data_IF_984188414316
#
_entry.id   IF_984188414316
#
_cell.length_a   1.000
_cell.length_b   1.000
_cell.length_c   1.000
_cell.angle_alpha   90.00
_cell.angle_beta   90.00
_cell.angle_gamma   90.00
#
_symmetry.space_group_name_H-M   'P 1'
#
loop_
_entity.id
_entity.type
_entity.pdbx_description
1 polymer ?
#
# COMPACT_ATOMS: atom_id res chain seq x y z
N UNK A 1 20.59 0.30 2.06
CA UNK A 1 19.58 -0.46 1.76
C UNK A 1 19.22 -0.31 0.37
N UNK A 2 18.67 -1.41 -0.28
CA UNK A 2 18.44 -1.41 -1.97
C UNK A 2 16.55 -0.95 -1.83
N UNK A 3 16.16 -0.09 -2.93
CA UNK A 3 14.78 -0.43 -2.76
C UNK A 3 14.64 -0.58 -4.69
N UNK A 4 13.54 -1.16 -5.06
CA UNK A 4 13.09 -1.27 -6.26
C UNK A 4 11.65 -0.94 -6.69
N UNK A 5 12.41 0.13 -7.57
CA UNK A 5 10.50 0.85 -7.92
C UNK A 5 9.74 0.10 -9.12
N UNK A 6 8.64 0.03 -9.05
CA UNK A 6 7.79 -0.54 -10.16
C UNK A 6 7.53 0.96 -10.90
N UNK A 7 7.49 0.98 -12.34
CA UNK A 7 7.29 2.36 -12.92
C UNK A 7 5.83 2.77 -12.80
N UNK A 8 4.51 1.62 -12.68
CA UNK A 8 3.41 2.23 -12.77
C UNK A 8 2.91 2.20 -13.74
N UNK A 9 2.04 3.09 -14.01
CA UNK A 9 1.57 3.58 -15.29
C UNK A 9 2.02 4.79 -15.41
N UNK A 10 3.02 4.72 -16.49
CA UNK A 10 3.75 5.93 -16.77
C UNK A 10 2.91 6.96 -17.46
N UNK A 11 2.06 6.79 -18.03
CA UNK A 11 1.19 8.04 -18.89
C UNK A 11 0.23 8.79 -17.51
N UNK A 12 0.11 8.06 -16.42
CA UNK A 12 -0.61 8.55 -15.16
C UNK A 12 0.22 9.35 -14.17
N UNK A 13 -0.16 9.36 -13.09
CA UNK A 13 0.80 10.54 -11.89
C UNK A 13 1.97 9.56 -11.54
N UNK A 14 2.10 8.53 -11.58
CA UNK A 14 3.16 7.47 -10.99
C UNK A 14 4.33 8.43 -11.39
N UNK A 15 4.99 8.68 -12.61
CA UNK A 15 5.91 9.36 -13.15
C UNK A 15 5.93 10.80 -12.47
N UNK A 16 4.64 11.39 -12.45
CA UNK A 16 5.10 12.90 -11.52
C UNK A 16 5.30 12.82 -10.18
N UNK A 17 5.13 11.76 -9.52
CA UNK A 17 5.22 11.52 -8.04
C UNK A 17 6.65 11.04 -7.60
N UNK A 18 7.53 10.36 -8.68
CA UNK A 18 8.44 9.67 -8.51
C UNK A 18 9.53 11.26 -9.33
N UNK A 19 9.34 11.45 -10.29
CA UNK A 19 10.09 12.39 -10.62
C UNK A 19 10.16 13.79 -10.10
N UNK A 20 9.50 14.44 -9.39
CA UNK A 20 9.31 15.34 -8.07
C UNK A 20 10.07 14.72 -6.96
N UNK A 21 9.78 13.68 -6.59
CA UNK A 21 10.49 13.14 -4.97
C UNK A 21 11.95 12.73 -5.38
N UNK A 22 12.33 12.56 -6.59
CA UNK A 22 13.72 12.66 -6.81
C UNK A 22 14.45 13.65 -6.97
N UNK A 23 13.47 14.86 -7.63
CA UNK A 23 14.35 16.55 -7.81
C UNK A 23 14.17 17.09 -6.39
N UNK A 24 13.65 16.85 -5.71
CA UNK A 24 13.14 17.68 -4.48
C UNK A 24 13.47 17.19 -3.17
N UNK A 25 13.82 15.71 -3.25
CA UNK A 25 14.30 15.22 -1.56
C UNK A 25 14.96 14.06 -2.37
N UNK A 26 16.63 13.79 -1.50
CA UNK A 26 17.32 13.24 -2.00
C UNK A 26 17.51 12.05 -0.40
N UNK A 27 17.96 10.99 -1.00
CA UNK A 27 17.84 9.21 0.25
C UNK A 27 18.93 8.66 0.12
N UNK A 28 19.71 9.56 0.88
CA UNK A 28 21.32 9.24 0.54
C UNK A 28 21.94 7.75 1.19
N UNK A 29 21.00 7.29 2.07
CA UNK A 29 21.01 6.16 2.49
C UNK A 29 20.12 4.93 2.08
N UNK A 30 19.78 5.04 0.90
CA UNK A 30 19.36 4.23 0.08
C UNK A 30 19.53 4.15 -1.45
N UNK A 31 19.82 2.93 -1.71
CA UNK A 31 20.12 2.92 -3.38
C UNK A 31 18.64 2.42 -4.40
N UNK A 32 18.59 3.61 -5.47
CA UNK A 32 17.27 3.03 -5.33
C UNK A 32 17.53 2.46 -6.62
N UNK A 33 16.38 1.77 -7.85
CA UNK A 33 16.39 1.12 -9.09
C UNK A 33 15.05 1.51 -9.06
N UNK A 34 15.03 1.17 -11.18
CA UNK A 34 13.23 1.72 -11.48
C UNK A 34 13.34 0.61 -12.49
N UNK A 35 12.54 -0.48 -12.39
CA UNK A 35 12.39 -1.67 -13.84
C UNK A 35 10.98 -0.82 -14.51
N UNK A 36 11.99 -0.24 -15.71
CA UNK A 36 11.44 0.45 -16.57
C UNK A 36 12.12 0.39 -18.59
N UNK A 37 11.13 0.66 -19.12
CA UNK A 37 12.00 0.55 -20.53
C UNK A 37 12.26 1.48 -20.85
N UNK A 38 14.01 1.15 -21.13
CA UNK A 38 15.15 2.47 -21.26
C UNK A 38 14.64 3.46 -22.26
N UNK A 39 13.68 3.02 -23.23
CA UNK A 39 13.65 3.94 -24.35
C UNK A 39 12.36 4.72 -23.82
N UNK A 40 11.31 4.07 -22.75
CA UNK A 40 10.72 4.96 -22.33
C UNK A 40 11.11 5.87 -21.46
N UNK A 41 12.23 5.54 -19.99
CA UNK A 41 12.75 6.58 -19.33
C UNK A 41 13.64 7.62 -19.89
N UNK A 42 13.93 7.32 -21.33
CA UNK A 42 14.47 8.50 -22.11
C UNK A 42 13.70 9.12 -22.67
N UNK A 43 12.55 9.07 -22.69
CA UNK A 43 11.75 10.08 -22.92
C UNK A 43 10.85 10.93 -21.79
N UNK A 44 10.84 10.12 -20.88
CA UNK A 44 10.32 10.79 -19.69
C UNK A 44 11.49 11.68 -19.05
N UNK A 45 12.68 11.63 -19.22
CA UNK A 45 14.15 12.28 -18.85
C UNK A 45 13.81 13.56 -20.08
N UNK A 46 13.71 13.05 -21.15
CA UNK A 46 13.80 14.55 -21.80
C UNK A 46 12.49 15.45 -21.52
N UNK A 47 11.60 14.89 -21.15
CA UNK A 47 10.20 15.97 -21.31
C UNK A 47 10.64 16.12 -19.48
N UNK A 48 11.23 15.55 -18.79
CA UNK A 48 11.72 16.48 -17.42
C UNK A 48 12.55 17.24 -17.63
N UNK A 49 13.56 17.66 -18.57
CA UNK A 49 14.77 18.54 -18.63
C UNK A 49 15.77 17.56 -17.81
N UNK A 50 15.56 16.37 -17.27
CA UNK A 50 16.85 15.44 -17.05
C UNK A 50 17.77 14.38 -17.41
N UNK A 51 18.81 14.21 -17.12
CA UNK A 51 19.84 13.39 -17.48
C UNK A 51 19.52 11.90 -17.36
N UNK A 52 19.72 11.37 -18.20
CA UNK A 52 20.06 9.91 -18.99
C UNK A 52 21.07 9.32 -19.42
N UNK A 53 22.03 8.68 -18.25
CA UNK A 53 23.34 8.04 -18.70
C UNK A 53 23.69 6.78 -18.06
N UNK A 54 24.29 5.80 -18.92
CA UNK A 54 24.99 4.87 -18.30
C UNK A 54 23.20 4.06 -17.66
N UNK A 55 22.28 4.25 -18.39
CA UNK A 55 21.48 3.09 -17.99
C UNK A 55 20.56 3.88 -16.68
N UNK A 56 20.84 5.01 -16.45
CA UNK A 56 20.61 5.81 -15.14
C UNK A 56 20.00 7.28 -15.32
N UNK A 57 18.97 7.48 -14.45
CA UNK A 57 18.49 8.81 -14.56
C UNK A 57 18.93 9.62 -13.28
N UNK A 58 19.62 10.63 -13.48
CA UNK A 58 20.38 11.70 -12.92
C UNK A 58 20.14 12.56 -12.40
N UNK A 59 19.77 12.82 -11.22
CA UNK A 59 18.29 14.08 -10.41
C UNK A 59 19.70 14.51 -9.78
N UNK A 60 19.54 15.80 -9.35
CA UNK A 60 20.40 16.88 -8.37
C UNK A 60 21.07 15.95 -7.32
N UNK A 61 20.85 15.23 -6.35
CA UNK A 61 21.26 14.38 -5.49
C UNK A 61 21.37 13.43 -5.07
N UNK A 62 20.79 12.38 -6.58
CA UNK A 62 20.74 11.00 -6.46
C UNK A 62 20.81 10.73 -7.62
N UNK A 63 21.07 9.44 -8.18
CA UNK A 63 20.82 8.51 -9.37
C UNK A 63 19.99 7.31 -8.75
N UNK A 64 19.24 6.93 -9.97
CA UNK A 64 18.59 5.74 -9.63
C UNK A 64 18.81 4.78 -10.80
N UNK A 65 18.85 3.50 -11.00
CA UNK A 65 19.41 2.31 -11.84
C UNK A 65 18.23 2.08 -12.46
N UNK A 66 18.43 2.17 -13.55
CA UNK A 66 17.45 1.21 -14.66
C UNK A 66 17.37 0.18 -14.46
N UNK A 67 16.61 -0.81 -14.11
CA UNK A 67 16.07 -2.32 -14.72
C UNK A 67 15.47 -2.57 -15.92
N UNK A 68 15.61 -3.11 -16.92
CA UNK A 68 15.35 -2.65 -17.97
C UNK A 68 14.44 -3.66 -18.49
N UNK A 69 13.06 -3.19 -18.64
CA UNK A 69 11.75 -3.68 -19.15
C UNK A 69 12.04 -3.96 -20.46
N UNK A 70 11.41 -5.03 -21.68
CA UNK A 70 11.18 -5.11 -22.46
C UNK A 70 10.00 -4.37 -23.32
N UNK A 71 8.88 -4.33 -22.82
CA UNK A 71 7.79 -3.62 -23.12
C UNK A 71 7.85 -1.84 -23.11
N UNK A 72 7.69 -1.05 -24.17
CA UNK A 72 7.93 -0.39 -24.21
C UNK A 72 7.00 0.70 -24.77
N UNK A 73 6.84 1.92 -24.16
CA UNK A 73 5.16 2.49 -23.55
C UNK A 73 6.08 4.05 -24.37
N UNK A 74 5.18 4.79 -25.26
CA UNK A 74 5.68 5.86 -25.51
C UNK A 74 4.85 7.25 -24.52
N UNK A 75 5.65 8.04 -23.59
CA UNK A 75 4.94 8.98 -22.42
C UNK A 75 4.00 9.73 -23.53
N UNK A 76 3.43 9.94 -22.75
CA UNK A 76 1.94 10.61 -23.19
C UNK A 76 1.30 10.95 -21.93
N UNK A 77 1.60 11.96 -20.93
CA UNK A 77 0.58 12.36 -19.84
C UNK A 77 -0.62 12.59 -19.82
N UNK A 78 -1.68 11.62 -19.04
CA UNK A 78 -3.24 12.15 -19.14
C UNK A 78 -3.50 11.30 -19.83
N UNK A 79 -2.94 10.57 -20.51
CA UNK A 79 -4.03 9.14 -22.06
C UNK A 79 -3.00 7.88 -21.65
N UNK A 80 -4.16 7.46 -21.27
CA UNK A 80 -3.99 5.71 -20.97
C UNK A 80 -3.63 5.00 -22.41
N UNK A 81 -3.11 3.97 -21.83
CA UNK A 81 -2.53 3.55 -23.36
C UNK A 81 -2.32 1.84 -22.79
N UNK A 82 -2.52 0.29 -24.00
CA UNK A 82 -2.12 -0.81 -23.18
C UNK A 82 -0.81 -1.10 -23.62
N UNK A 83 0.05 0.24 -24.38
CA UNK A 83 1.88 -0.07 -24.51
C UNK A 83 2.02 0.10 -22.65
N UNK A 84 1.23 1.27 -22.02
CA UNK A 84 1.86 1.49 -20.79
C UNK A 84 1.01 0.38 -19.54
N UNK A 85 0.45 0.03 -20.09
CA UNK A 85 -0.53 -1.30 -19.10
C UNK A 85 0.47 -2.28 -18.70
N UNK A 86 0.96 -2.71 -20.39
CA UNK A 86 1.91 -3.72 -20.48
C UNK A 86 3.55 -4.12 -20.10
N UNK A 87 3.55 -2.68 -19.86
CA UNK A 87 5.03 -2.15 -19.16
C UNK A 87 4.72 -1.88 -18.10
N UNK A 88 3.78 -1.88 -17.20
CA UNK A 88 3.36 -1.78 -16.05
C UNK A 88 3.68 -3.19 -15.49
N UNK A 89 2.69 -4.09 -16.17
CA UNK A 89 2.80 -5.46 -15.75
C UNK A 89 4.49 -5.85 -15.41
N UNK A 90 5.49 -5.96 -16.76
CA UNK A 90 6.23 -6.41 -16.97
C UNK A 90 7.61 -5.72 -15.77
N UNK A 91 7.02 -4.39 -15.40
CA UNK A 91 8.21 -3.72 -14.23
C UNK A 91 7.29 -4.15 -12.51
N UNK A 92 6.41 -4.81 -12.52
CA UNK A 92 5.70 -5.41 -11.65
C UNK A 92 6.77 -6.81 -11.03
N UNK A 93 6.64 -7.64 -12.32
CA UNK A 93 7.06 -9.00 -12.36
C UNK A 93 8.67 -8.72 -12.14
N UNK A 94 9.43 -8.01 -13.21
CA UNK A 94 11.40 -7.79 -12.68
C UNK A 94 11.26 -7.43 -11.27
N UNK A 95 10.71 -6.40 -10.84
CA UNK A 95 10.73 -6.20 -9.93
C UNK A 95 10.63 -7.01 -8.49
N UNK A 96 9.63 -8.56 -8.81
CA UNK A 96 9.65 -9.32 -8.02
C UNK A 96 10.48 -9.71 -8.02
N UNK A 97 10.97 -10.16 -9.29
CA UNK A 97 11.77 -11.19 -9.41
C UNK A 97 13.33 -10.64 -8.82
N UNK A 98 13.80 -9.20 -8.76
CA UNK A 98 14.76 -8.86 -8.48
C UNK A 98 14.68 -8.77 -6.05
N UNK A 99 13.60 -8.58 -5.55
CA UNK A 99 13.32 -8.93 -4.59
C UNK A 99 13.07 -11.08 -4.05
N UNK A 100 13.22 -11.69 -4.94
CA UNK A 100 12.82 -13.01 -4.29
C UNK A 100 14.53 -13.36 -4.86
N UNK A 101 15.42 -12.90 -5.29
CA UNK A 101 16.86 -13.29 -5.51
C UNK A 101 17.25 -12.25 -4.32
N UNK A 102 16.75 -11.76 -3.79
CA UNK A 102 17.70 -10.79 -2.81
C UNK A 102 18.10 -9.80 -3.03
N UNK A 103 18.39 -9.59 -4.18
CA UNK A 103 18.74 -8.16 -5.38
C UNK A 103 18.66 -6.84 -4.73
N UNK A 104 17.33 -6.52 -3.18
CA UNK A 104 16.96 -5.59 -3.41
C UNK A 104 15.76 -6.33 -2.04
N UNK A 105 15.95 -4.84 -0.81
CA UNK A 105 15.62 -4.82 0.31
C UNK A 105 14.25 -4.64 0.53
N UNK A 106 13.39 -4.12 -0.67
CA UNK A 106 11.86 -3.70 -0.06
C UNK A 106 11.49 -3.27 -1.86
N UNK A 107 10.48 -3.27 -1.86
CA UNK A 107 9.39 -3.28 -3.36
C UNK A 107 8.60 -1.72 -2.95
N UNK A 108 8.81 -0.65 -3.52
CA UNK A 108 8.00 0.46 -4.00
C UNK A 108 6.79 0.47 -5.22
N UNK A 109 5.93 0.01 -5.02
CA UNK A 109 4.77 0.23 -6.55
C UNK A 109 4.60 1.19 -6.51
N UNK A 110 4.00 1.83 -7.72
CA UNK A 110 3.79 2.70 -8.44
C UNK A 110 2.17 2.88 -8.67
N UNK A 111 1.44 3.62 -9.01
CA UNK A 111 0.20 3.76 -9.14
C UNK A 111 -0.20 2.97 -10.57
N UNK A 112 -1.11 2.00 -10.66
CA UNK A 112 -1.53 1.35 -12.04
C UNK A 112 -2.77 1.84 -12.71
N UNK A 113 -3.25 1.41 -13.44
CA UNK A 113 -4.67 1.32 -14.31
C UNK A 113 -5.37 -0.04 -14.27
N UNK A 114 -6.01 -0.16 -13.15
CA UNK A 114 -6.54 -1.88 -13.04
C UNK A 114 -7.19 -2.02 -13.74
N UNK A 115 -8.45 -1.12 -15.14
CA UNK A 115 -8.72 -1.45 -16.42
C UNK A 115 -7.83 -1.70 -17.21
N UNK A 116 -6.58 -0.86 -17.28
CA UNK A 116 -6.11 -1.03 -18.55
C UNK A 116 -4.81 -2.31 -18.06
N UNK A 117 -4.91 -2.39 -17.18
CA UNK A 117 -4.33 -4.06 -17.22
C UNK A 117 -5.06 -5.27 -17.44
N UNK A 118 -6.47 -5.04 -17.18
CA UNK A 118 -7.36 -6.22 -17.05
C UNK A 118 -7.67 -6.78 -18.97
N UNK A 119 -7.41 -5.38 -19.83
CA UNK A 119 -7.26 -5.19 -20.96
C UNK A 119 -6.28 -6.24 -21.32
N UNK A 120 -4.87 -5.58 -20.56
CA UNK A 120 -3.87 -6.22 -21.06
C UNK A 120 -3.77 -7.92 -20.70
N UNK A 121 -4.92 -8.41 -19.98
CA UNK A 121 -4.72 -9.72 -19.96
C UNK A 121 -4.41 -9.94 -17.81
N UNK A 122 -4.19 -8.69 -17.83
CA UNK A 122 -3.65 -9.39 -16.02
C UNK A 122 -5.17 -9.69 -15.04
N UNK A 123 -5.27 -10.57 -14.86
CA UNK A 123 -6.44 -11.10 -13.98
C UNK A 123 -6.38 -11.18 -12.79
N UNK A 124 -6.03 -10.25 -11.92
CA UNK A 124 -5.86 -10.24 -10.49
C UNK A 124 -6.31 -8.63 -10.42
N UNK A 125 -7.72 -8.52 -9.48
CA UNK A 125 -8.45 -7.47 -8.92
C UNK A 125 -7.23 -5.79 -8.64
N UNK A 126 -5.87 -6.47 -8.49
CA UNK A 126 -4.92 -5.39 -8.17
C UNK A 126 -3.53 -6.08 -7.45
N UNK A 127 -2.84 -5.24 -7.22
CA UNK A 127 -1.44 -5.94 -7.02
C UNK A 127 -1.05 -6.20 -5.48
N UNK A 128 -2.28 -6.22 -4.75
CA UNK A 128 -2.54 -7.06 -3.34
C UNK A 128 -2.75 -8.53 -3.61
N UNK A 129 -3.62 -8.77 -4.60
CA UNK A 129 -4.14 -10.02 -5.06
C UNK A 129 -3.26 -10.90 -5.80
N UNK A 130 -2.28 -9.85 -6.83
CA UNK A 130 -1.25 -10.25 -7.24
C UNK A 130 -0.02 -10.67 -6.28
N UNK A 131 0.07 -10.15 -5.15
CA UNK A 131 1.01 -10.51 -4.58
C UNK A 131 0.28 -11.91 -3.54
N UNK A 132 -0.63 -12.50 -3.30
CA UNK A 132 -1.29 -13.20 -2.60
C UNK A 132 -1.21 -14.42 -3.19
N UNK A 133 -1.00 -14.21 -4.95
CA UNK A 133 -1.22 -14.88 -5.39
C UNK A 133 0.13 -15.57 -5.91
N UNK A 134 1.45 -14.35 -5.57
CA UNK A 134 2.72 -14.98 -5.74
C UNK A 134 3.19 -15.77 -4.11
N UNK A 135 2.14 -15.15 -3.26
CA UNK A 135 2.96 -15.84 -1.95
C UNK A 135 1.76 -16.57 -1.52
N UNK A 136 1.05 -17.77 -1.63
CA UNK A 136 0.01 -18.32 -1.59
C UNK A 136 0.09 -19.09 -0.01
N UNK A 137 1.30 -18.75 0.53
CA UNK A 137 0.93 -19.56 1.89
C UNK A 137 0.66 -18.09 2.70
N UNK A 138 0.73 -16.91 2.20
CA UNK A 138 0.26 -15.64 2.96
C UNK A 138 -0.98 -15.20 2.80
N UNK A 139 -1.11 -14.30 3.93
CA UNK A 139 -2.88 -13.87 3.97
C UNK A 139 -2.41 -12.38 3.99
N UNK A 140 -2.22 -11.51 2.69
CA UNK A 140 -1.92 -10.26 2.49
C UNK A 140 -2.83 -9.72 3.41
N UNK A 141 -2.42 -8.63 4.22
CA UNK A 141 -3.20 -7.60 5.12
C UNK A 141 -3.07 -6.09 4.22
N UNK A 142 -4.13 -5.12 4.15
CA UNK A 142 -3.70 -4.15 3.43
C UNK A 142 -3.62 -2.95 4.82
N UNK A 143 -2.60 -2.69 5.40
CA UNK A 143 -2.74 -1.71 6.13
C UNK A 143 -2.31 -0.27 5.46
N UNK A 144 -3.13 0.49 5.97
CA UNK A 144 -3.09 2.44 5.17
C UNK A 144 -2.78 2.91 6.83
N UNK A 145 -1.61 3.65 6.37
CA UNK A 145 -1.41 4.50 7.83
C UNK A 145 -0.96 5.78 7.64
N UNK A 146 -0.64 7.05 8.07
CA UNK A 146 -0.49 8.06 8.30
C UNK A 146 -0.01 8.18 9.62
N UNK A 147 1.64 8.80 10.18
CA UNK A 147 2.10 8.83 11.25
C UNK A 147 1.42 7.97 12.91
N UNK A 148 0.85 7.63 13.42
CA UNK A 148 0.26 7.29 14.41
C UNK A 148 -1.12 6.35 14.18
N UNK A 149 -1.79 6.77 12.88
CA UNK A 149 -3.16 6.02 12.65
C UNK A 149 -3.19 5.02 11.62
N UNK A 150 -2.86 3.41 12.18
CA UNK A 150 -2.52 2.80 10.78
C UNK A 150 -3.91 1.69 11.42
N UNK A 151 -4.61 1.65 10.17
CA UNK A 151 -6.17 1.10 9.43
C UNK A 151 -6.14 -0.36 8.77
N UNK A 152 -6.08 -1.45 9.68
CA UNK A 152 -6.14 -2.63 8.51
C UNK A 152 -7.26 -2.84 8.43
N UNK A 153 -7.25 -3.62 6.97
CA UNK A 153 -8.99 -3.61 6.10
C UNK A 153 -9.23 -5.30 6.44
N UNK A 154 -10.57 -5.48 6.96
CA UNK A 154 -11.34 -7.11 7.59
C UNK A 154 -11.51 -7.46 5.90
N UNK A 155 -12.55 -6.24 4.76
CA UNK A 155 -12.66 -6.75 3.76
C UNK A 155 -11.93 -5.37 2.74
N UNK A 156 -11.79 -5.76 1.88
CA UNK A 156 -10.84 -4.59 0.85
C UNK A 156 -11.93 -3.93 -0.02
N UNK A 157 -11.61 -4.53 -1.41
CA UNK A 157 -12.90 -4.11 -2.46
C UNK A 157 -13.60 -5.01 -3.18
N UNK A 158 -14.59 -5.32 -1.33
CA UNK A 158 -16.24 -5.88 -1.34
C UNK A 158 -17.60 -4.82 -1.61
N UNK A 159 -18.54 -5.16 -2.31
CA UNK A 159 -19.48 -4.47 -2.57
C UNK A 159 -20.09 -4.19 -1.04
N UNK A 160 -20.19 -2.94 -0.68
CA UNK A 160 -20.83 -2.69 0.49
C UNK A 160 -21.94 -3.74 0.67
N UNK A 161 -23.20 -4.09 0.11
CA UNK A 161 -24.38 -4.95 0.39
C UNK A 161 -24.07 -6.18 0.34
N UNK A 162 -22.62 -6.58 0.43
CA UNK A 162 -21.86 -7.94 0.33
C UNK A 162 -20.88 -8.29 1.24
N UNK A 163 -20.39 -7.26 2.22
CA UNK A 163 -19.88 -7.21 3.61
C UNK A 163 -19.57 -7.92 4.20
N UNK A 164 -21.17 -7.83 4.57
CA UNK A 164 -21.37 -8.84 6.03
C UNK A 164 -21.75 -10.38 5.33
N UNK A 165 -21.31 -10.81 4.80
CA UNK A 165 -21.47 -12.07 3.73
C UNK A 165 -19.89 -12.50 3.76
N UNK A 166 -19.42 -11.77 3.80
CA UNK A 166 -17.70 -12.10 3.50
C UNK A 166 -16.59 -12.21 5.09
N UNK A 167 -17.48 -11.77 5.55
CA UNK A 167 -17.08 -11.54 7.16
C UNK A 167 -17.50 -12.99 8.02
N UNK A 168 -15.99 -13.42 8.47
CA UNK A 168 -16.46 -14.73 9.74
C UNK A 168 -15.28 -14.24 10.61
N UNK A 169 -15.67 -15.25 11.68
CA UNK A 169 -14.80 -15.26 12.71
C UNK A 169 -13.44 -15.98 12.56
N UNK A 170 -12.96 -16.63 11.73
CA UNK A 170 -11.64 -16.81 11.29
C UNK A 170 -11.38 -15.60 10.49
N UNK A 171 -11.71 -14.79 9.23
CA UNK A 171 -11.36 -14.06 8.75
C UNK A 171 -10.73 -12.68 9.56
N UNK A 172 -11.55 -12.70 10.54
CA UNK A 172 -11.29 -11.10 11.67
C UNK A 172 -10.17 -12.11 12.67
N UNK A 173 -9.90 -13.07 13.29
CA UNK A 173 -8.74 -13.65 13.92
C UNK A 173 -7.36 -13.23 12.98
N UNK A 174 -7.42 -14.10 11.73
CA UNK A 174 -6.52 -14.23 10.92
C UNK A 174 -6.02 -12.54 10.76
N UNK A 175 -6.80 -11.83 10.80
CA UNK A 175 -6.25 -10.27 10.29
C UNK A 175 -6.16 -9.54 11.69
N UNK A 176 -6.28 -9.91 13.00
CA UNK A 176 -6.14 -9.71 14.46
C UNK A 176 -5.05 -10.17 14.63
N UNK A 177 -3.77 -11.68 14.18
CA UNK A 177 -3.05 -11.85 14.07
C UNK A 177 -1.82 -11.74 13.27
N UNK A 178 -2.60 -11.23 11.89
CA UNK A 178 -1.38 -10.82 11.18
C UNK A 178 -1.16 -9.09 11.50
N UNK A 179 -2.52 -8.29 11.93
CA UNK A 179 -1.88 -6.59 12.46
C UNK A 179 -0.79 -7.25 13.67
N UNK A 180 -1.33 -7.93 14.59
CA UNK A 180 -0.50 -7.66 15.46
C UNK A 180 0.97 -8.57 15.60
N UNK A 181 1.58 -9.17 14.23
CA UNK A 181 2.81 -9.61 14.06
C UNK A 181 3.21 -8.52 13.33
N UNK A 182 3.03 -7.91 12.46
CA UNK A 182 3.04 -6.60 11.74
C UNK A 182 3.52 -5.88 12.87
N UNK A 183 2.77 -5.44 13.46
CA UNK A 183 2.90 -4.38 14.45
C UNK A 183 4.62 -4.48 15.39
N UNK A 184 4.60 -5.67 15.83
CA UNK A 184 5.94 -6.04 16.42
C UNK A 184 7.02 -6.07 15.56
N UNK A 185 7.10 -7.00 13.74
CA UNK A 185 8.15 -7.15 13.24
C UNK A 185 8.48 -5.51 12.47
N UNK A 186 7.36 -5.04 12.10
CA UNK A 186 7.42 -4.01 10.81
C UNK A 186 7.67 -2.58 11.73
N UNK A 187 6.72 -2.59 13.06
CA UNK A 187 6.57 -1.06 13.25
C UNK A 187 7.27 -0.77 14.90
N UNK A 188 8.00 -2.45 15.02
CA UNK A 188 9.12 -2.64 16.71
C UNK A 188 7.86 -2.00 17.49
N UNK A 189 6.35 -2.55 17.68
CA UNK A 189 5.83 -2.06 18.99
C UNK A 189 5.63 -3.52 19.48
N UNK A 190 6.37 -3.78 20.80
CA UNK A 190 6.14 -4.65 21.70
C UNK A 190 5.10 -5.53 21.77
N UNK A 191 4.42 -4.56 22.63
CA UNK A 191 2.84 -4.65 22.87
C UNK A 191 1.72 -4.09 22.54
N UNK A 192 1.30 -4.30 20.91
CA UNK A 192 0.83 -3.51 20.22
C UNK A 192 -1.27 -3.29 20.78
N UNK A 193 -1.49 -2.47 20.88
CA UNK A 193 -2.81 -2.40 21.30
C UNK A 193 -3.70 -2.00 19.69
N UNK A 194 -4.93 -3.18 19.55
CA UNK A 194 -5.32 -3.29 18.90
C UNK A 194 -6.66 -2.66 18.49
N UNK A 195 -7.66 -2.10 18.21
CA UNK A 195 -9.08 -2.00 18.31
C UNK A 195 -10.00 -2.51 16.71
N UNK A 196 -10.58 -3.04 17.25
CA UNK A 196 -11.69 -3.14 16.02
C UNK A 196 -13.02 -3.03 16.08
N UNK A 197 -13.11 -2.50 14.96
CA UNK A 197 -14.78 -1.57 14.52
C UNK A 197 -15.63 -2.40 14.79
N UNK A 198 -16.48 -2.33 15.08
CA UNK A 198 -18.03 -2.87 14.43
C UNK A 198 -18.38 -2.44 12.99
N UNK A 199 -19.25 -3.41 12.76
CA UNK A 199 -19.78 -3.62 11.03
C UNK A 199 -21.09 -2.52 11.34
N UNK A 200 -21.94 -2.61 12.12
CA UNK A 200 -22.85 -2.45 12.09
C UNK A 200 -22.74 -0.82 13.22
N UNK A 201 -23.96 0.16 12.81
CA UNK A 201 -24.16 1.42 13.56
C UNK A 201 -24.29 1.27 15.10
N UNK A 202 -23.58 2.03 15.96
CA UNK A 202 -23.69 2.18 17.13
C UNK A 202 -22.98 -0.08 17.83
N UNK A 203 -22.15 0.01 16.66
CA UNK A 203 -21.51 -1.72 16.94
C UNK A 203 -22.29 -2.76 17.46
N UNK A 204 -23.83 -2.28 17.06
CA UNK A 204 -25.08 -3.59 16.30
C UNK A 204 -26.00 -3.51 17.54
N UNK A 205 -26.06 -2.27 18.70
CA UNK A 205 -26.67 -1.67 19.56
C UNK A 205 -27.10 -3.20 20.47
N UNK A 206 -26.83 -4.14 21.10
CA UNK A 206 -26.64 -5.25 21.59
C UNK A 206 -27.82 -6.23 20.67
N UNK A 207 -27.63 -6.46 19.23
CA UNK A 207 -28.23 -6.97 18.21
C UNK A 207 -29.41 -6.24 17.76
N UNK A 208 -29.94 -5.59 17.89
CA UNK A 208 -30.86 -4.21 17.11
C UNK A 208 -30.27 -4.15 15.99
N UNK A 209 -29.33 -3.82 15.81
CA UNK A 209 -28.61 -3.26 14.42
C UNK A 209 -27.98 -4.35 13.75
N UNK A 210 -28.13 -5.34 13.75
CA UNK A 210 -27.47 -6.52 13.19
C UNK A 210 -26.90 -7.41 14.49
N UNK A 211 -26.29 -8.53 14.06
CA UNK A 211 -25.76 -9.29 14.80
C UNK A 211 -24.71 -9.54 14.50
N UNK A 212 -23.91 -9.08 13.69
CA UNK A 212 -22.49 -9.77 13.45
C UNK A 212 -21.24 -9.10 14.51
N UNK A 213 -21.75 -8.26 15.10
CA UNK A 213 -20.92 -8.10 16.50
C UNK A 213 -20.78 -9.53 17.72
N UNK A 214 -21.78 -9.94 17.66
CA UNK A 214 -21.99 -11.16 18.88
C UNK A 214 -21.77 -12.09 18.20
N UNK A 215 -22.30 -12.34 16.94
CA UNK A 215 -22.03 -13.80 16.35
C UNK A 215 -20.79 -13.82 15.76
N UNK A 216 -20.00 -13.22 15.03
CA UNK A 216 -18.85 -12.75 14.44
C UNK A 216 -17.65 -11.91 15.11
N UNK A 217 -17.72 -10.97 15.34
CA UNK A 217 -17.14 -9.85 15.98
C UNK A 217 -16.30 -10.28 17.57
N UNK A 218 -17.20 -10.08 17.96
CA UNK A 218 -16.84 -10.74 19.74
C UNK A 218 -15.76 -11.96 19.90
N UNK A 219 -16.32 -13.03 19.34
CA UNK A 219 -16.07 -13.96 19.59
C UNK A 219 -14.48 -13.89 19.27
N UNK A 220 -14.32 -13.57 17.77
CA UNK A 220 -13.30 -13.57 17.39
C UNK A 220 -11.90 -12.58 18.11
N UNK A 221 -12.19 -11.31 18.82
CA UNK A 221 -11.76 -11.02 19.97
C UNK A 221 -11.69 -11.59 21.25
N UNK A 222 -12.23 -12.35 21.74
CA UNK A 222 -12.28 -13.10 22.52
C UNK A 222 -11.37 -14.20 22.49
N UNK A 223 -11.26 -14.65 21.28
CA UNK A 223 -10.39 -15.62 20.63
C UNK A 223 -8.72 -15.03 21.03
N UNK A 224 -8.51 -13.93 20.44
CA UNK A 224 -7.44 -13.05 20.28
C UNK A 224 -6.63 -12.84 21.47
N UNK A 225 -7.75 -12.35 22.18
CA UNK A 225 -7.47 -12.36 24.27
C UNK A 225 -7.43 -13.36 24.44
N UNK A 226 -7.53 -14.36 24.19
CA UNK A 226 -7.18 -16.03 25.04
C UNK A 226 -5.72 -16.13 24.99
N UNK A 227 -5.28 -15.85 23.34
CA UNK A 227 -3.86 -15.96 23.02
C UNK A 227 -2.96 -14.77 23.66
N UNK A 228 -2.67 -14.11 24.12
CA UNK A 228 -2.50 -12.49 24.64
C UNK A 228 -2.36 -11.52 23.95
N UNK A 229 -3.00 -11.41 23.11
CA UNK A 229 -3.32 -10.15 22.32
C UNK A 229 -4.09 -9.01 22.62
N UNK A 230 -3.32 -7.95 22.76
CA UNK A 230 -3.93 -6.85 23.44
C UNK A 230 -5.31 -6.13 22.58
N UNK A 231 -6.06 -6.70 22.49
CA UNK A 231 -7.43 -6.45 21.36
C UNK A 231 -8.51 -6.22 22.28
N UNK A 232 -9.32 -4.71 21.54
CA UNK A 232 -10.38 -4.66 22.44
C UNK A 232 -11.53 -3.70 21.38
N UNK A 233 -12.51 -3.94 21.50
CA UNK A 233 -13.90 -3.69 20.62
C UNK A 233 -15.00 -4.78 20.58
N UNK A 234 -16.13 -4.65 19.83
CA UNK A 234 -15.95 -4.22 18.55
C UNK A 234 -16.20 -2.47 19.19
N UNK A 235 -16.00 -1.26 18.47
CA UNK A 235 -16.18 0.08 18.54
C UNK A 235 -16.72 0.57 17.74
N UNK A 236 -18.26 1.46 17.86
CA UNK A 236 -18.71 2.39 16.93
C UNK A 236 -17.97 3.31 16.50
N UNK A 237 -17.86 3.06 15.44
CA UNK A 237 -16.68 3.48 14.22
C UNK A 237 -16.69 5.35 14.47
N UNK A 238 -18.02 5.56 14.11
CA UNK A 238 -18.59 7.17 14.40
C UNK A 238 -17.73 7.47 15.97
N UNK A 239 -18.18 7.05 16.97
CA UNK A 239 -17.93 7.68 18.22
C UNK A 239 -16.12 7.58 18.18
N UNK A 240 -15.55 6.10 17.82
CA UNK A 240 -13.91 6.25 18.03
C UNK A 240 -13.68 6.87 17.64
N UNK A 241 -13.48 7.84 16.23
CA UNK A 241 -12.92 8.77 15.81
C UNK A 241 -13.25 9.57 16.06
N UNK A 242 -14.58 10.68 16.27
CA UNK A 242 -14.64 11.52 16.58
C UNK A 242 -14.36 12.00 18.25
N UNK A 243 -14.36 11.46 18.94
CA UNK A 243 -13.98 11.47 19.98
C UNK A 243 -12.04 10.78 20.15
N UNK A 244 -11.33 10.96 18.79
CA UNK A 244 -10.01 10.45 18.83
C UNK A 244 -9.71 9.11 19.64
N UNK A 245 -10.22 8.48 20.02
CA UNK A 245 -10.03 7.21 20.94
C UNK A 245 -9.32 6.11 20.24
N UNK A 246 -9.33 6.44 18.84
CA UNK A 246 -7.70 5.73 18.13
C UNK A 246 -6.42 5.99 18.85
N UNK A 247 -6.25 6.78 19.23
CA UNK A 247 -4.83 7.75 19.77
C UNK A 247 -4.37 6.92 20.60
N UNK A 248 -5.14 5.77 21.25
CA UNK A 248 -5.11 5.15 22.56
C UNK A 248 -4.53 3.46 21.84
N UNK A 249 -4.62 3.30 20.35
CA UNK A 249 -4.51 1.85 19.85
C UNK A 249 -3.22 2.33 18.91
N UNK A 250 -2.88 1.22 18.29
CA UNK A 250 -1.66 1.50 17.42
C UNK A 250 -1.93 0.74 15.84
N UNK A 251 -3.01 0.34 16.28
CA UNK A 251 -3.55 0.15 15.22
C UNK A 251 -5.16 -0.48 15.48
N UNK A 252 -6.35 -0.20 13.87
CA UNK A 252 -7.71 0.17 13.98
C UNK A 252 -7.79 -1.26 12.89
N UNK A 253 -8.41 -1.84 13.40
CA UNK A 253 -9.20 -2.91 12.22
C UNK A 253 -10.32 -2.82 11.74
N UNK A 254 -10.78 -2.20 10.32
CA UNK A 254 -12.34 -2.09 10.16
C UNK A 254 -12.64 -2.78 9.26
N UNK A 255 -13.87 -3.04 9.61
CA UNK A 255 -14.69 -3.99 8.71
C UNK A 255 -14.56 -3.83 7.40
N UNK A 256 -14.58 -2.87 6.78
CA UNK A 256 -14.90 -2.42 5.38
C UNK A 256 -14.08 -1.15 4.64
N UNK A 257 -13.88 -1.28 3.58
CA UNK A 257 -12.81 0.00 3.33
C UNK A 257 -13.10 1.55 3.44
N UNK A 258 -14.02 2.09 3.14
CA UNK A 258 -14.86 3.43 3.84
C UNK A 258 -15.14 3.40 5.25
N UNK A 259 -15.14 2.55 6.12
CA UNK A 259 -15.15 3.02 6.97
C UNK A 259 -13.97 2.81 8.10
N UNK A 260 -13.04 2.72 7.11
CA UNK A 260 -11.56 2.82 8.19
C UNK A 260 -10.72 3.94 7.15
N UNK A 261 -11.09 4.06 5.60
CA UNK A 261 -10.36 4.71 4.70
C UNK A 261 -10.62 6.35 4.69
N UNK A 262 -12.04 6.58 5.11
CA UNK A 262 -12.19 7.83 4.77
C UNK A 262 -11.96 8.64 6.32
N UNK A 263 -11.57 8.64 7.67
CA UNK A 263 -10.92 9.15 8.77
C UNK A 263 -9.00 9.03 8.06
N UNK A 264 -8.77 7.84 7.63
CA UNK A 264 -7.77 7.90 7.67
C UNK A 264 -7.46 9.34 6.60
N UNK A 265 -8.01 9.31 5.48
CA UNK A 265 -7.38 10.37 4.67
C UNK A 265 -8.22 11.58 4.58
N UNK A 266 -8.80 11.57 5.94
CA UNK A 266 -8.86 13.10 6.07
C UNK A 266 -7.83 13.41 6.99
N UNK A 267 -7.51 13.03 8.07
CA UNK A 267 -6.03 12.68 8.64
C UNK A 267 -4.91 13.13 7.92
N UNK A 268 -4.79 12.18 7.11
CA UNK A 268 -3.50 12.05 6.17
C UNK A 268 -3.25 13.68 5.18
N UNK A 269 -4.20 13.83 4.62
CA UNK A 269 -4.41 15.17 3.76
C UNK A 269 -3.25 14.44 2.51
N UNK A 270 -3.10 13.63 1.92
CA UNK A 270 -2.07 13.04 1.02
C UNK A 270 -0.69 12.44 1.39
N UNK A 271 -0.42 12.48 2.81
CA UNK A 271 0.60 11.66 3.17
C UNK A 271 0.37 10.11 3.20
N UNK A 272 -0.31 9.65 3.10
CA UNK A 272 -1.38 8.07 3.23
C UNK A 272 -0.42 6.98 2.71
N UNK A 273 0.13 6.49 3.19
CA UNK A 273 1.20 5.16 3.06
C UNK A 273 -0.23 3.83 2.77
N UNK A 274 -0.12 2.90 1.82
CA UNK A 274 -0.27 1.65 2.01
C UNK A 274 0.82 0.91 1.60
N UNK A 275 0.91 -0.17 2.95
CA UNK A 275 1.95 -0.92 3.28
C UNK A 275 0.66 -2.37 3.52
N UNK A 276 2.01 -3.43 2.43
CA UNK A 276 0.89 -4.84 2.23
C UNK A 276 1.66 -5.74 3.59
N UNK A 277 1.05 -6.10 4.76
CA UNK A 277 1.57 -6.89 6.02
C UNK A 277 1.35 -8.38 5.25
N UNK A 278 2.37 -9.55 6.28
CA UNK A 278 1.90 -10.60 6.45
C UNK A 278 2.23 -11.41 5.27
N UNK A 279 3.18 -10.83 4.31
CA UNK A 279 3.58 -11.45 3.46
C UNK A 279 5.51 -11.64 3.70
N UNK A 280 6.21 -12.42 3.12
CA UNK A 280 8.02 -12.59 3.37
C UNK A 280 8.59 -11.38 2.58
N UNK A 281 8.26 -10.48 2.11
CA UNK A 281 8.93 -9.06 1.80
C UNK A 281 8.04 -7.83 1.90
N UNK A 282 8.98 -6.82 1.88
CA UNK A 282 8.35 -5.73 2.36
C UNK A 282 8.24 -4.55 1.27
N UNK A 283 6.53 -4.49 0.81
CA UNK A 283 5.97 -3.79 0.10
C UNK A 283 5.56 -2.49 0.54
N UNK A 284 5.43 -1.51 -0.26
CA UNK A 284 4.87 0.20 0.13
C UNK A 284 4.18 0.51 -1.02
N UNK A 285 3.26 1.07 -0.89
CA UNK A 285 2.99 1.97 -2.41
C UNK A 285 2.21 3.19 -1.67
N UNK A 286 2.51 4.36 -2.18
CA UNK A 286 1.82 5.54 -2.53
C UNK A 286 0.52 5.46 -2.58
N UNK A 287 -0.34 6.01 -1.58
CA UNK A 287 -1.82 5.99 -1.55
C UNK A 287 -2.54 6.75 -2.78
N UNK A 288 -2.39 6.18 -3.99
CA UNK A 288 -2.85 7.00 -5.11
C UNK A 288 -2.97 6.33 -6.16
N UNK A 289 -3.97 6.52 -6.88
CA UNK A 289 -4.93 6.03 -8.39
C UNK A 289 -3.81 6.65 -9.45
N UNK A 290 -4.38 6.35 -10.67
CA UNK A 290 -3.75 6.90 -11.60
C UNK A 290 -4.20 8.39 -12.10
N UNK A 291 -4.88 9.17 -11.89
CA UNK A 291 -5.52 10.17 -11.81
C UNK A 291 -4.53 11.03 -12.93
N UNK A 292 -4.93 10.75 -14.30
CA UNK A 292 -4.41 11.07 -15.39
C UNK A 292 -4.93 12.29 -15.67
N UNK A 293 -6.56 12.77 -15.02
CA UNK A 293 -6.91 14.49 -15.14
C UNK A 293 -5.61 15.31 -15.07
N UNK A 294 -4.64 15.37 -13.93
CA UNK A 294 -3.91 16.11 -13.18
C UNK A 294 -2.20 15.35 -13.95
N UNK A 295 -1.62 14.29 -14.35
CA UNK A 295 -0.74 13.56 -15.01
C UNK A 295 -0.08 14.89 -15.93
N UNK A 296 1.12 14.70 -15.71
CA UNK A 296 2.18 15.96 -16.65
C UNK A 296 1.34 17.57 -16.28
N UNK A 297 1.36 17.42 -15.33
CA UNK A 297 0.82 19.10 -14.26
C UNK A 297 1.96 19.64 -13.01
N UNK A 298 1.89 20.75 -13.09
CA UNK A 298 2.04 21.10 -11.28
C UNK A 298 1.25 20.98 -10.05
N UNK A 299 0.02 20.23 -10.61
CA UNK A 299 -1.19 20.00 -9.14
C UNK A 299 -0.77 18.45 -8.79
N UNK A 300 -0.03 17.61 -9.31
CA UNK A 300 0.71 16.21 -8.35
C UNK A 300 1.36 17.01 -7.01
N UNK A 301 1.43 16.65 -6.19
CA UNK A 301 1.96 16.26 -4.90
C UNK A 301 2.55 15.03 -4.81
N UNK A 302 3.69 14.76 -3.97
CA UNK A 302 4.67 13.77 -4.08
C UNK A 302 4.83 13.44 -2.34
N UNK A 303 3.83 13.72 -1.71
CA UNK A 303 3.90 13.68 0.01
C UNK A 303 3.36 12.18 0.32
N UNK A 304 3.08 11.21 -0.50
CA UNK A 304 2.83 10.05 -0.04
C UNK A 304 3.86 8.85 -0.35
N UNK A 305 4.49 9.40 -1.64
CA UNK A 305 5.92 8.93 -2.07
C UNK A 305 6.57 9.08 -1.33
N UNK A 306 7.06 10.33 -0.85
CA UNK A 306 8.38 10.36 0.61
C UNK A 306 7.78 9.60 1.69
N UNK A 307 6.54 9.82 1.88
CA UNK A 307 6.31 8.90 2.88
C UNK A 307 6.52 7.34 3.11
N UNK A 308 5.87 6.75 1.74
CA UNK A 308 6.64 5.50 1.60
C UNK A 308 7.60 4.77 1.51
N UNK A 309 8.43 6.42 1.25
CA UNK A 309 9.97 5.58 0.98
C UNK A 309 10.47 5.55 2.67
N UNK A 310 10.10 7.06 3.35
CA UNK A 310 10.50 6.53 4.64
C UNK A 310 9.83 5.85 5.12
N UNK A 311 8.74 5.08 5.12
CA UNK A 311 8.02 3.65 5.90
C UNK A 311 8.98 2.49 5.63
N UNK A 312 9.28 2.97 4.39
CA UNK A 312 10.45 1.35 3.77
C UNK A 312 11.54 1.31 4.96
N UNK A 313 11.99 2.72 4.95
CA UNK A 313 13.59 2.90 6.05
C UNK A 313 13.28 2.70 7.25
N UNK A 314 12.20 2.89 7.52
CA UNK A 314 11.54 2.44 8.96
C UNK A 314 11.57 0.75 8.79
N UNK A 315 10.75 -0.20 8.15
CA UNK A 315 10.45 -1.57 8.11
C UNK A 315 11.19 -1.80 8.32
N UNK A 316 12.22 -1.48 6.89
CA UNK A 316 13.63 -2.47 6.84
C UNK A 316 14.68 -2.66 7.72
N UNK A 317 14.77 -1.48 8.61
CA UNK A 317 15.85 -0.85 9.67
C UNK A 317 15.12 -2.22 10.94
N UNK A 318 13.97 -1.82 11.05
CA UNK A 318 12.98 -2.77 12.06
C UNK A 318 13.14 -4.38 12.22
N UNK A 319 12.74 -4.77 10.09
CA UNK A 319 12.89 -6.13 10.66
C UNK A 319 14.56 -6.75 10.46
N UNK A 320 15.36 -5.67 10.18
CA UNK A 320 16.96 -6.35 10.33
C UNK A 320 17.14 -6.45 12.26
N UNK A 321 16.59 -5.83 12.83
CA UNK A 321 16.72 -6.22 14.48
C UNK A 321 16.37 -7.28 15.22
N UNK A 322 15.02 -7.70 14.61
CA UNK A 322 14.62 -9.10 14.74
C UNK A 322 14.98 -10.22 14.34
#
# INVERSE_FOLDING_TARGET
MHVIISCGDVNGIATDIFFKTCLYHAFHDMQCSIAINQSTAKEICEAWNIAFEDSAIHFPEMSVKVIPCKNHATYKPGKPSNDASLLAIESLETSLELINNGEADALLTLPISKSGLHECGWVFSGQTDWLHHAFPESHPIMILFHESMRIALASVHVPLNRVSETLNTQTIIDVIYGVHHSMKIDFAIEQPRIAVLGLNPHAGEAGMLGTEERDIIIPAIEQAKAKGILCEGPFPADGFFSRQTWKGYDAIIAQYHDQGLIPLKLQAQGHGVNFTANIPIIRVSPDHGTAYDIAGTNRVEEHSMIASLEAIRSIVKNRSRG
#
